data_IF_471527299770
#
_entry.id   IF_471527299770
#
_cell.length_a   1.000
_cell.length_b   1.000
_cell.length_c   1.000
_cell.angle_alpha   90.00
_cell.angle_beta   90.00
_cell.angle_gamma   90.00
#
_symmetry.space_group_name_H-M   'P 1'
#
loop_
_entity.id
_entity.type
_entity.pdbx_description
1 polymer ?
#
# COMPACT_ATOMS: atom_id res chain seq x y z
N UNK A 1 25.08 11.04 5.98
CA UNK A 1 24.75 10.35 4.77
C UNK A 1 24.29 10.79 3.52
N UNK A 2 24.51 10.32 2.31
CA UNK A 2 24.32 11.35 1.15
C UNK A 2 22.99 10.48 0.83
N UNK A 3 22.49 11.29 -0.52
CA UNK A 3 21.33 10.34 -1.47
C UNK A 3 21.62 9.58 -2.11
N UNK A 4 22.81 9.21 -2.63
CA UNK A 4 23.45 7.58 -3.19
C UNK A 4 23.55 6.76 -2.11
N UNK A 5 23.88 6.64 -0.80
CA UNK A 5 24.14 5.95 0.01
C UNK A 5 22.63 5.50 0.78
N UNK A 6 21.59 6.84 0.65
CA UNK A 6 20.07 6.52 0.68
C UNK A 6 19.61 5.55 0.11
N UNK A 7 19.46 5.78 -1.40
CA UNK A 7 19.23 4.98 -2.78
C UNK A 7 19.71 3.64 -2.24
N UNK A 8 20.85 3.07 -2.38
CA UNK A 8 21.36 1.60 -2.37
C UNK A 8 20.79 1.02 -1.02
N UNK A 9 20.70 2.00 0.30
CA UNK A 9 19.79 1.15 0.83
C UNK A 9 18.24 0.87 0.79
N UNK A 10 17.53 1.84 0.07
CA UNK A 10 16.61 1.65 -0.26
C UNK A 10 16.21 0.12 -1.23
N UNK A 11 17.22 0.05 -2.01
CA UNK A 11 17.61 -0.72 -2.51
C UNK A 11 17.55 -2.22 -2.30
N UNK A 12 18.52 -2.39 -0.80
CA UNK A 12 18.71 -3.29 -0.24
C UNK A 12 17.76 -3.71 0.60
N UNK A 13 16.75 -4.37 -0.44
CA UNK A 13 14.85 -4.67 0.62
C UNK A 13 15.48 -6.40 1.70
N UNK A 14 16.90 -6.88 1.95
CA UNK A 14 17.34 -7.08 3.09
C UNK A 14 17.14 -6.10 4.28
N UNK A 15 17.16 -5.21 4.26
CA UNK A 15 17.39 -4.27 5.28
C UNK A 15 16.15 -3.52 5.76
N UNK A 16 14.52 -4.34 5.36
CA UNK A 16 13.34 -3.89 5.79
C UNK A 16 12.74 -5.15 5.80
N UNK A 17 12.93 -5.43 7.05
CA UNK A 17 12.01 -6.63 7.96
C UNK A 17 11.48 -6.99 8.44
N UNK A 18 11.34 -5.56 9.78
CA UNK A 18 10.69 -5.08 10.63
C UNK A 18 10.20 -3.32 10.61
N UNK A 19 8.80 -2.89 11.00
CA UNK A 19 8.24 -2.05 10.90
C UNK A 19 9.34 -0.93 11.49
N UNK A 20 9.79 -0.92 12.31
CA UNK A 20 11.15 -0.32 12.49
C UNK A 20 12.31 0.41 11.78
N UNK A 21 12.71 -0.73 10.77
CA UNK A 21 13.96 -0.39 9.90
C UNK A 21 12.65 0.98 8.59
N UNK A 22 11.55 0.68 8.07
CA UNK A 22 11.35 1.48 7.61
C UNK A 22 11.22 2.75 8.18
N UNK A 23 11.22 3.28 9.42
CA UNK A 23 10.74 4.10 10.25
C UNK A 23 12.85 5.04 10.51
N UNK A 24 13.61 4.15 10.47
CA UNK A 24 14.80 3.99 10.95
C UNK A 24 15.65 5.29 9.29
N UNK A 25 14.71 3.90 7.61
CA UNK A 25 15.11 5.09 7.19
C UNK A 25 14.24 5.96 6.73
N UNK A 26 13.31 6.43 7.13
CA UNK A 26 12.67 7.75 7.16
C UNK A 26 13.27 8.84 7.29
N UNK A 27 13.65 8.42 9.11
CA UNK A 27 14.24 9.80 10.16
C UNK A 27 15.99 9.85 9.03
N UNK A 28 16.70 8.86 8.54
CA UNK A 28 18.32 9.28 7.75
C UNK A 28 17.17 10.09 6.50
N UNK A 29 16.57 9.43 5.73
CA UNK A 29 16.25 10.19 4.54
C UNK A 29 15.81 11.78 5.10
N UNK A 30 15.32 12.41 6.41
CA UNK A 30 14.36 12.94 6.50
C UNK A 30 15.72 14.32 6.97
N UNK A 31 16.60 13.43 7.89
CA UNK A 31 18.23 14.33 8.27
C UNK A 31 19.27 14.33 6.76
N UNK A 32 19.14 13.84 5.85
CA UNK A 32 19.76 14.02 4.15
C UNK A 32 18.80 15.09 4.09
N UNK A 33 17.52 15.74 4.40
CA UNK A 33 16.33 16.79 3.59
C UNK A 33 17.60 17.89 4.23
N UNK A 34 16.76 17.60 5.79
CA UNK A 34 17.36 19.10 6.71
C UNK A 34 18.87 19.36 6.88
N UNK A 35 19.91 18.89 6.06
CA UNK A 35 20.69 19.29 5.93
C UNK A 35 21.51 19.49 5.11
N UNK A 36 20.29 20.51 4.26
CA UNK A 36 20.27 20.63 2.78
C UNK A 36 21.27 19.67 1.47
N UNK A 37 20.77 18.50 1.81
CA UNK A 37 21.35 17.73 0.97
C UNK A 37 20.39 17.96 -0.60
N UNK A 38 19.42 18.33 -0.57
CA UNK A 38 18.67 18.83 -1.69
C UNK A 38 19.13 20.01 -2.21
N UNK A 39 19.10 20.22 -3.95
CA UNK A 39 19.25 21.20 -4.32
C UNK A 39 17.82 22.23 -4.10
N UNK A 40 17.16 21.69 -4.41
CA UNK A 40 16.06 22.71 -4.19
C UNK A 40 14.71 22.24 -4.16
N UNK A 41 13.44 23.19 -3.25
CA UNK A 41 12.37 22.11 -3.54
C UNK A 41 11.36 23.13 -4.42
N UNK A 42 10.62 22.11 -4.96
CA UNK A 42 10.04 22.74 -5.89
C UNK A 42 8.26 22.52 -6.04
N UNK A 43 7.13 23.35 -5.63
CA UNK A 43 6.25 23.51 -5.75
C UNK A 43 5.15 22.94 -7.25
N UNK A 44 4.36 22.30 -6.88
CA UNK A 44 3.45 21.89 -8.27
C UNK A 44 2.83 23.15 -8.60
N UNK A 45 2.53 23.42 -10.35
CA UNK A 45 1.91 24.54 -10.42
C UNK A 45 0.57 24.67 -10.37
N UNK A 46 -0.16 23.55 -9.82
CA UNK A 46 -1.81 23.31 -10.05
C UNK A 46 -2.01 22.37 -8.89
N UNK A 47 -1.20 22.36 -8.31
CA UNK A 47 -1.37 21.72 -6.92
C UNK A 47 -1.06 21.87 -5.81
N UNK A 48 -0.81 23.14 -4.75
CA UNK A 48 0.06 23.09 -4.18
C UNK A 48 0.70 22.45 -2.82
N UNK A 49 -0.78 21.53 -2.54
CA UNK A 49 0.01 20.65 -2.03
C UNK A 49 1.15 19.45 -1.90
N UNK A 50 1.42 19.53 -3.42
CA UNK A 50 2.42 18.65 -3.95
C UNK A 50 3.76 19.58 -4.07
N UNK A 51 4.54 18.78 -4.10
CA UNK A 51 6.13 19.04 -3.53
C UNK A 51 7.08 18.23 -4.21
N UNK A 52 8.12 18.79 -4.94
CA UNK A 52 9.28 17.85 -5.39
C UNK A 52 10.47 17.97 -4.83
N UNK A 53 11.53 17.05 -4.70
CA UNK A 53 12.73 17.14 -4.33
C UNK A 53 13.91 17.38 -5.55
N UNK A 54 14.08 17.93 -5.94
CA UNK A 54 15.27 18.24 -6.75
C UNK A 54 16.42 17.78 -6.19
N UNK A 55 16.84 16.46 -6.78
CA UNK A 55 18.72 16.49 -6.41
C UNK A 55 19.75 17.01 -6.72
N UNK A 56 21.13 17.03 -6.18
CA UNK A 56 21.78 17.43 -6.48
C UNK A 56 22.54 16.99 -7.70
N UNK A 57 23.84 17.00 -8.03
CA UNK A 57 24.70 16.94 -9.44
C UNK A 57 25.02 15.35 -9.31
N UNK A 58 25.39 14.98 -8.04
CA UNK A 58 25.70 13.57 -7.72
C UNK A 58 24.72 12.74 -8.21
N UNK A 59 23.29 12.72 -8.33
CA UNK A 59 21.80 12.22 -8.89
C UNK A 59 21.70 13.17 -10.45
N UNK A 60 22.29 13.23 -10.73
CA UNK A 60 22.15 14.28 -12.11
C UNK A 60 20.96 14.64 -12.40
N UNK A 61 20.90 15.75 -10.88
CA UNK A 61 19.20 16.95 -10.86
C UNK A 61 18.01 16.07 -11.54
N UNK A 62 18.09 14.97 -10.84
CA UNK A 62 16.82 14.12 -10.93
C UNK A 62 15.66 14.70 -10.32
N UNK A 63 14.60 14.39 -10.38
CA UNK A 63 13.67 15.30 -9.38
C UNK A 63 12.49 13.90 -8.79
N UNK A 64 12.35 13.94 -7.35
CA UNK A 64 11.59 13.28 -7.21
C UNK A 64 10.00 13.01 -7.70
N UNK A 65 9.04 11.69 -7.44
CA UNK A 65 7.75 11.66 -7.02
C UNK A 65 7.45 12.98 -6.48
N UNK A 66 6.20 13.07 -6.77
CA UNK A 66 5.37 14.46 -5.69
C UNK A 66 4.94 13.33 -4.35
N UNK A 67 5.22 14.79 -3.16
CA UNK A 67 5.08 14.46 -1.78
C UNK A 67 3.91 15.04 -1.69
N UNK A 68 2.61 14.87 -1.00
CA UNK A 68 2.00 15.87 -0.46
C UNK A 68 2.48 16.25 1.15
N UNK A 69 2.62 17.86 1.00
CA UNK A 69 3.46 18.24 2.29
C UNK A 69 2.13 18.36 3.36
N UNK A 70 1.16 18.02 2.89
CA UNK A 70 -0.39 18.32 4.08
C UNK A 70 0.35 17.14 5.11
N UNK A 71 0.82 16.25 4.37
CA UNK A 71 0.55 14.81 5.19
C UNK A 71 1.64 14.26 5.49
N UNK A 72 2.94 14.99 4.84
CA UNK A 72 4.60 14.66 4.98
C UNK A 72 4.99 15.16 6.13
N UNK A 73 5.75 14.36 7.42
CA UNK A 73 6.52 14.97 8.19
C UNK A 73 7.89 15.73 7.67
N UNK A 74 8.04 16.73 8.53
CA UNK A 74 9.37 16.80 8.68
C UNK A 74 10.07 16.26 9.90
N UNK A 75 11.27 16.21 9.40
CA UNK A 75 12.04 15.28 10.37
C UNK A 75 11.49 15.58 12.59
N UNK A 76 11.44 17.07 12.95
CA UNK A 76 11.21 16.61 14.55
C UNK A 76 9.74 16.67 14.38
N UNK A 77 8.81 16.46 13.63
CA UNK A 77 7.05 16.00 13.13
C UNK A 77 7.45 14.61 13.28
N UNK A 78 8.24 14.21 12.74
CA UNK A 78 7.88 12.45 12.54
C UNK A 78 9.02 12.02 13.82
N UNK A 79 9.98 12.53 14.46
CA UNK A 79 10.47 11.81 15.35
C UNK A 79 9.52 12.43 16.72
N UNK A 80 8.94 12.84 17.02
CA UNK A 80 7.82 13.02 17.78
C UNK A 80 6.50 12.08 17.70
N UNK A 81 5.85 11.73 16.30
CA UNK A 81 4.62 10.93 16.13
C UNK A 81 5.19 9.55 15.99
N UNK A 82 6.33 8.91 15.80
CA UNK A 82 6.67 7.52 15.83
C UNK A 82 6.79 6.85 17.40
N UNK A 83 6.58 7.87 18.43
CA UNK A 83 6.35 7.06 19.91
C UNK A 83 4.48 6.77 19.57
N UNK A 84 4.03 7.63 19.29
CA UNK A 84 2.35 7.60 19.12
C UNK A 84 1.80 6.58 18.07
N UNK A 85 2.64 6.43 16.92
CA UNK A 85 2.11 5.56 15.98
C UNK A 85 2.80 3.78 16.50
N UNK A 86 3.79 3.67 17.48
CA UNK A 86 3.97 2.68 17.69
C UNK A 86 3.07 1.92 19.27
N UNK A 87 2.49 3.17 20.39
CA UNK A 87 1.52 2.92 21.10
C UNK A 87 0.57 2.65 20.48
N UNK A 88 0.23 3.36 19.20
CA UNK A 88 -1.40 3.25 18.39
C UNK A 88 -1.19 2.21 17.77
N UNK A 89 -0.45 1.32 16.82
CA UNK A 89 -0.44 -0.16 16.40
C UNK A 89 -0.69 -0.89 18.37
N UNK A 90 -0.05 -0.82 19.15
CA UNK A 90 -0.05 -1.31 20.51
C UNK A 90 -1.98 -1.91 20.62
N UNK A 91 -2.10 0.01 20.66
CA UNK A 91 -3.59 -0.25 20.74
C UNK A 91 -4.01 -0.97 19.49
N UNK A 92 -3.98 -0.74 18.37
CA UNK A 92 -5.10 -1.56 17.48
C UNK A 92 -4.91 -3.06 17.78
N UNK A 93 -3.52 -3.97 17.87
CA UNK A 93 -3.80 -5.26 18.55
C UNK A 93 -4.49 -5.21 19.50
N UNK A 94 -4.12 -4.35 20.53
CA UNK A 94 -5.13 -4.42 22.01
C UNK A 94 -6.47 -4.43 21.77
N UNK A 95 -6.99 -4.27 20.79
CA UNK A 95 -8.43 -3.45 20.56
C UNK A 95 -8.73 -2.33 21.38
N UNK A 96 -8.17 -1.92 21.69
CA UNK A 96 -8.72 -0.65 22.00
C UNK A 96 -8.82 0.73 21.45
N UNK A 97 -9.28 2.03 22.23
CA UNK A 97 -9.55 2.94 20.77
C UNK A 97 -8.59 3.91 20.76
N UNK A 98 -8.64 3.93 19.55
CA UNK A 98 -7.73 5.07 19.05
C UNK A 98 -8.11 6.32 18.53
N UNK A 99 -7.59 7.22 19.51
CA UNK A 99 -8.32 8.63 18.85
C UNK A 99 -7.48 9.25 18.12
N UNK A 100 -8.09 10.20 18.02
CA UNK A 100 -7.79 11.44 16.43
C UNK A 100 -6.32 11.45 16.45
N UNK A 101 -5.41 11.52 17.11
CA UNK A 101 -3.77 12.08 17.30
C UNK A 101 -3.26 9.93 16.83
N UNK A 102 -3.53 9.21 17.50
CA UNK A 102 -2.98 7.84 17.06
C UNK A 102 -3.71 8.00 15.65
N UNK A 103 -5.18 7.67 15.07
CA UNK A 103 -5.29 7.83 13.68
C UNK A 103 -4.30 8.36 12.84
N UNK A 104 -3.97 10.01 13.14
CA UNK A 104 -3.46 10.80 12.39
C UNK A 104 -1.93 10.05 12.45
N UNK A 105 -1.55 9.80 13.17
CA UNK A 105 0.05 8.98 13.86
C UNK A 105 0.29 7.64 12.46
N UNK A 106 -0.72 6.96 12.62
CA UNK A 106 -1.07 5.94 11.47
C UNK A 106 -0.84 6.42 9.55
N UNK A 107 -2.00 7.24 9.26
CA UNK A 107 -1.93 7.45 8.12
C UNK A 107 -0.74 8.27 7.63
N UNK A 108 -0.07 9.47 8.48
CA UNK A 108 1.13 10.57 8.44
C UNK A 108 2.15 9.55 8.53
N UNK A 109 2.55 8.62 8.97
CA UNK A 109 3.95 8.03 9.67
C UNK A 109 4.20 7.00 8.43
N UNK A 110 2.87 6.35 7.74
CA UNK A 110 3.00 4.91 6.99
C UNK A 110 3.24 6.11 5.33
N UNK A 111 2.66 7.14 5.25
CA UNK A 111 2.58 7.88 4.16
C UNK A 111 4.40 8.86 4.22
N UNK A 112 4.69 8.97 5.06
CA UNK A 112 6.23 9.40 5.24
C UNK A 112 7.17 8.40 5.15
N UNK A 113 6.99 7.15 5.74
CA UNK A 113 7.88 6.37 5.55
C UNK A 113 8.02 6.01 3.85
N UNK A 114 6.62 5.50 3.89
CA UNK A 114 6.94 4.75 2.27
C UNK A 114 7.31 6.14 1.00
N UNK A 115 7.04 7.39 1.40
CA UNK A 115 7.28 8.27 0.22
C UNK A 115 8.99 8.79 0.56
N UNK A 116 9.40 8.43 1.67
CA UNK A 116 11.01 8.78 1.57
C UNK A 116 11.67 7.47 1.15
N UNK A 117 11.72 6.21 1.02
CA UNK A 117 11.66 5.29 0.04
C UNK A 117 11.55 5.77 -1.08
N UNK A 118 10.02 5.65 -1.24
CA UNK A 118 9.70 6.26 -2.77
C UNK A 118 10.93 7.40 -3.99
N UNK A 119 11.10 8.68 -2.42
CA UNK A 119 11.79 9.45 -3.33
C UNK A 119 13.19 9.27 -3.44
N UNK A 120 13.87 8.44 -2.27
CA UNK A 120 15.34 8.10 -2.37
C UNK A 120 15.31 7.41 -3.89
N UNK A 121 14.51 6.38 -4.41
CA UNK A 121 14.42 5.39 -5.18
C UNK A 121 14.31 6.45 -6.65
N UNK A 122 13.95 7.53 -6.52
CA UNK A 122 14.10 8.11 -7.72
C UNK A 122 14.96 8.89 -8.30
N UNK A 123 16.28 8.82 -7.10
CA UNK A 123 17.61 9.17 -7.42
C UNK A 123 18.52 8.08 -8.23
N UNK A 124 17.62 7.20 -8.71
CA UNK A 124 17.99 5.97 -9.57
C UNK A 124 18.83 6.61 -10.82
N UNK A 125 20.08 6.11 -11.40
CA UNK A 125 20.09 6.74 -12.75
C UNK A 125 19.17 6.63 -13.67
N UNK A 126 18.80 7.57 -15.09
CA UNK A 126 18.57 7.56 -16.16
C UNK A 126 17.90 6.17 -16.63
N UNK A 127 16.85 5.55 -16.69
CA UNK A 127 16.70 3.78 -17.25
C UNK A 127 16.48 2.77 -16.25
N UNK A 128 16.55 3.13 -14.68
CA UNK A 128 16.43 2.49 -13.91
C UNK A 128 14.80 2.69 -13.03
N UNK A 129 13.78 3.00 -14.15
CA UNK A 129 12.84 3.67 -13.63
C UNK A 129 12.04 2.26 -12.87
N UNK A 130 11.90 1.78 -13.82
CA UNK A 130 11.20 -0.33 -13.55
C UNK A 130 11.90 -0.91 -12.24
N UNK A 131 13.34 -0.58 -11.80
CA UNK A 131 14.10 -0.80 -10.48
C UNK A 131 13.25 -0.59 -9.68
N UNK A 132 13.05 1.36 -9.86
CA UNK A 132 12.59 2.02 -8.63
C UNK A 132 11.38 1.88 -8.39
N UNK A 133 10.30 1.19 -9.51
CA UNK A 133 8.92 1.36 -8.87
C UNK A 133 8.57 -0.32 -8.76
N UNK A 134 9.65 -1.01 -8.74
CA UNK A 134 9.58 -2.72 -8.49
C UNK A 134 10.05 -2.74 -6.87
N UNK A 135 11.38 -2.08 -6.45
CA UNK A 135 12.10 -2.07 -5.37
C UNK A 135 10.59 -1.25 -4.30
N UNK A 136 9.55 -0.05 -4.69
CA UNK A 136 9.05 0.39 -4.10
C UNK A 136 7.99 0.00 -3.96
N UNK A 137 6.94 -0.94 -4.56
CA UNK A 137 6.04 -1.67 -5.03
C UNK A 137 6.00 -2.82 -3.81
N UNK A 138 7.22 -3.75 -3.46
CA UNK A 138 7.71 -4.82 -2.88
C UNK A 138 7.97 -3.99 -1.30
N UNK A 139 8.70 -3.29 -1.13
CA UNK A 139 9.00 -2.98 0.03
C UNK A 139 7.00 -1.93 0.94
N UNK A 140 6.50 -1.56 0.06
CA UNK A 140 5.15 -0.91 0.30
C UNK A 140 4.54 -1.90 0.71
N UNK A 141 3.79 -3.34 0.26
CA UNK A 141 3.62 -4.38 -0.08
C UNK A 141 3.92 -4.89 1.43
N UNK A 142 5.13 -5.05 1.62
CA UNK A 142 5.85 -5.73 2.73
C UNK A 142 5.65 -5.23 4.12
N UNK A 143 5.85 -3.48 4.46
CA UNK A 143 5.58 -2.39 5.42
C UNK A 143 3.77 -2.88 5.36
N UNK A 144 3.33 -2.87 4.83
CA UNK A 144 1.71 -2.65 5.18
C UNK A 144 1.06 -4.24 5.80
N UNK A 145 2.10 -5.26 5.30
CA UNK A 145 2.19 -6.81 5.83
C UNK A 145 2.55 -7.30 7.54
N UNK A 146 3.78 -6.36 7.94
CA UNK A 146 4.52 -5.87 8.99
C UNK A 146 3.33 -5.28 9.85
N UNK A 147 3.11 -4.18 9.34
CA UNK A 147 1.78 -3.57 10.57
C UNK A 147 0.29 -4.42 10.54
N UNK A 148 0.08 -4.95 9.59
CA UNK A 148 -1.05 -5.93 9.87
C UNK A 148 -0.41 -7.21 11.14
N UNK A 149 0.84 -7.51 10.64
CA UNK A 149 1.33 -8.44 11.96
C UNK A 149 1.58 -7.97 13.35
N UNK A 150 2.10 -6.67 13.58
CA UNK A 150 2.17 -6.03 14.80
C UNK A 150 0.36 -5.56 15.42
N UNK A 151 -0.59 -5.52 14.48
CA UNK A 151 -1.50 -5.38 15.31
C UNK A 151 -2.62 -7.20 15.47
N UNK A 152 -1.70 -8.16 15.15
CA UNK A 152 -1.96 -8.97 15.74
C UNK A 152 -2.52 -10.05 14.94
N UNK A 153 -3.01 -10.12 13.53
CA UNK A 153 -2.92 -10.43 12.65
C UNK A 153 -2.02 -11.49 11.79
N UNK A 154 -1.71 -12.21 11.56
CA UNK A 154 -0.85 -13.17 10.47
C UNK A 154 -0.65 -12.91 8.80
N UNK A 155 0.28 -12.42 8.49
CA UNK A 155 0.30 -11.77 7.02
C UNK A 155 1.13 -11.92 6.08
N UNK A 156 0.82 -12.51 5.12
CA UNK A 156 1.55 -13.10 3.92
C UNK A 156 1.37 -12.95 2.68
N UNK A 157 2.20 -13.25 1.88
CA UNK A 157 1.86 -13.15 -0.02
C UNK A 157 1.56 -14.53 -0.27
N UNK A 158 0.51 -14.50 -0.92
CA UNK A 158 0.22 -16.67 -1.01
C UNK A 158 -0.32 -16.78 -2.43
N UNK A 159 -0.51 -18.02 -2.45
CA UNK A 159 -1.45 -18.63 -3.98
C UNK A 159 -2.79 -19.27 -3.17
N UNK A 160 -4.20 -19.27 -3.46
CA UNK A 160 -4.71 -19.40 -3.44
C UNK A 160 -5.02 -20.50 -4.42
N UNK A 161 -5.62 -21.95 -4.56
CA UNK A 161 -5.80 -22.48 -5.35
C UNK A 161 -7.23 -22.74 -5.47
N UNK A 162 -8.43 -22.45 -6.11
CA UNK A 162 -9.42 -22.67 -5.93
C UNK A 162 -9.84 -23.60 -7.15
N UNK A 163 -10.43 -24.41 -6.59
CA UNK A 163 -11.12 -25.68 -7.28
C UNK A 163 -12.38 -25.07 -8.37
N UNK A 164 -12.25 -25.54 -9.38
CA UNK A 164 -13.16 -25.33 -10.59
C UNK A 164 -13.91 -26.80 -10.65
N UNK A 165 -15.18 -26.42 -10.69
CA UNK A 165 -15.96 -27.95 -10.53
C UNK A 165 -17.50 -27.58 -12.01
N UNK A 166 -17.59 -28.64 -12.30
CA UNK A 166 -18.34 -28.62 -13.29
C UNK A 166 -20.39 -29.06 -12.59
N UNK A 167 -20.91 -29.07 -13.36
CA UNK A 167 -22.42 -28.55 -13.02
C UNK A 167 -23.06 -30.17 -12.44
N UNK A 168 -21.95 -31.34 -11.92
CA UNK A 168 -22.32 -32.29 -11.25
C UNK A 168 -21.05 -32.16 -9.76
N UNK A 169 -20.58 -30.73 -9.97
CA UNK A 169 -19.93 -30.51 -8.59
C UNK A 169 -18.80 -31.65 -8.46
N UNK A 170 -18.29 -31.91 -9.38
CA UNK A 170 -16.93 -32.82 -9.47
C UNK A 170 -15.43 -31.81 -10.27
N UNK A 171 -14.98 -31.72 -8.90
CA UNK A 171 -13.45 -31.10 -9.67
C UNK A 171 -12.76 -31.27 -10.61
N UNK A 172 -12.83 -30.55 -11.41
CA UNK A 172 -12.11 -30.79 -12.98
C UNK A 172 -10.14 -30.36 -12.82
N UNK A 173 -10.16 -29.33 -12.20
CA UNK A 173 -9.25 -28.43 -11.78
C UNK A 173 -8.74 -27.62 -11.03
N UNK A 174 -7.81 -27.05 -10.25
CA UNK A 174 -7.43 -25.84 -9.44
C UNK A 174 -6.82 -24.53 -10.33
N UNK A 175 -7.53 -23.53 -10.07
CA UNK A 175 -7.42 -22.04 -10.55
C UNK A 175 -6.15 -21.55 -9.38
N UNK A 176 -5.23 -20.60 -9.62
CA UNK A 176 -4.56 -20.45 -8.95
C UNK A 176 -4.26 -18.79 -8.83
N UNK A 177 -4.94 -18.46 -7.74
CA UNK A 177 -4.46 -16.67 -7.75
C UNK A 177 -3.58 -16.36 -6.91
N UNK A 178 -2.86 -15.32 -7.60
CA UNK A 178 -1.80 -14.76 -6.48
C UNK A 178 -2.51 -13.68 -5.84
N UNK A 179 -2.15 -13.38 -4.27
CA UNK A 179 -2.49 -12.16 -3.77
C UNK A 179 -1.29 -11.73 -2.95
N UNK A 180 -1.49 -10.31 -3.12
CA UNK A 180 -0.54 -9.34 -2.14
C UNK A 180 -0.44 -9.42 -0.61
N UNK A 181 -1.72 -10.20 0.16
CA UNK A 181 -1.82 -9.72 1.69
C UNK A 181 -3.14 -11.05 1.52
N UNK A 182 -2.78 -12.18 2.27
CA UNK A 182 -3.42 -13.02 2.91
C UNK A 182 -3.29 -12.73 4.64
N UNK A 183 -4.62 -12.29 5.37
CA UNK A 183 -4.51 -12.44 6.47
C UNK A 183 -5.44 -13.58 7.08
N UNK A 184 -4.51 -14.29 8.24
CA UNK A 184 -5.08 -14.90 9.17
C UNK A 184 -5.09 -14.72 10.55
N UNK A 185 -5.72 -15.48 11.09
CA UNK A 185 -5.67 -16.02 12.61
C UNK A 185 -5.43 -17.40 13.20
N UNK A 186 -4.87 -17.81 13.62
CA UNK A 186 -4.91 -19.29 13.85
C UNK A 186 -4.99 -19.91 13.15
N UNK A 187 -3.85 -19.83 11.41
CA UNK A 187 -4.37 -20.49 10.37
C UNK A 187 -5.86 -20.26 9.78
N UNK A 188 -6.76 -19.35 9.33
CA UNK A 188 -8.05 -19.32 9.32
C UNK A 188 -7.93 -18.16 8.44
N UNK A 189 -8.23 -18.09 7.49
CA UNK A 189 -8.24 -16.77 5.99
C UNK A 189 -9.40 -15.77 5.94
N UNK A 190 -8.70 -14.83 6.50
CA UNK A 190 -9.75 -13.49 7.31
C UNK A 190 -10.10 -12.74 6.04
N UNK A 191 -8.79 -12.34 5.83
CA UNK A 191 -9.36 -11.05 4.21
C UNK A 191 -7.91 -11.48 3.20
N UNK A 192 -8.87 -11.26 2.11
CA UNK A 192 -7.31 -10.72 1.08
C UNK A 192 -7.23 -9.31 0.33
N UNK A 193 -6.15 -9.08 0.77
CA UNK A 193 -5.78 -7.68 0.52
C UNK A 193 -5.17 -7.52 -0.63
N UNK A 194 -5.23 -6.50 -1.67
CA UNK A 194 -4.26 -6.19 -2.40
C UNK A 194 -3.45 -4.52 -2.53
N UNK A 195 -2.01 -4.42 -2.22
CA UNK A 195 -0.83 -3.30 -1.85
C UNK A 195 -0.76 -2.83 -2.79
N UNK A 196 -0.79 -1.34 -3.73
CA UNK A 196 -0.08 -0.76 -4.94
C UNK A 196 0.28 0.50 -4.51
N UNK A 197 1.35 0.59 -5.05
CA UNK A 197 1.71 2.45 -4.65
C UNK A 197 0.85 3.17 -5.73
N UNK A 198 0.17 2.78 -6.50
CA UNK A 198 -1.38 3.48 -7.29
C UNK A 198 -2.08 2.33 -8.09
N UNK A 199 -3.37 2.95 -8.02
CA UNK A 199 -4.16 2.24 -8.65
C UNK A 199 -4.55 2.06 -10.09
N UNK A 200 -4.68 3.55 -10.73
CA UNK A 200 -4.67 3.00 -12.14
C UNK A 200 -5.33 2.08 -12.81
N UNK A 201 -4.97 1.04 -13.70
CA UNK A 201 -5.89 0.03 -14.53
C UNK A 201 -5.78 -1.15 -13.59
N UNK A 202 -4.74 -1.23 -12.23
CA UNK A 202 -4.40 -2.38 -11.54
C UNK A 202 -5.92 -2.48 -10.54
N UNK A 203 -6.65 -1.18 -10.04
CA UNK A 203 -8.09 -1.68 -9.36
C UNK A 203 -8.60 -2.17 -10.20
N UNK A 204 -8.83 -2.61 -11.57
CA UNK A 204 -9.72 -3.39 -12.06
C UNK A 204 -9.60 -5.04 -11.79
N UNK A 205 -7.87 -5.42 -11.56
CA UNK A 205 -8.00 -6.44 -11.32
C UNK A 205 -8.29 -7.14 -9.66
N UNK A 206 -8.21 -6.20 -8.66
CA UNK A 206 -8.67 -6.32 -7.15
C UNK A 206 -9.86 -6.68 -7.36
N UNK A 207 -10.92 -5.98 -7.93
CA UNK A 207 -12.23 -6.11 -8.08
C UNK A 207 -12.93 -7.39 -8.91
N UNK A 208 -12.31 -7.83 -10.06
CA UNK A 208 -12.39 -9.16 -10.80
C UNK A 208 -12.41 -10.49 -9.81
N UNK A 209 -11.01 -10.34 -9.10
CA UNK A 209 -10.25 -11.33 -8.04
C UNK A 209 -11.50 -11.44 -6.98
N UNK A 210 -12.49 -10.35 -6.64
CA UNK A 210 -13.32 -10.62 -5.61
C UNK A 210 -14.60 -11.29 -6.14
N UNK A 211 -14.80 -11.13 -7.44
CA UNK A 211 -15.83 -11.60 -8.15
C UNK A 211 -15.28 -13.15 -8.02
N UNK A 212 -14.28 -13.39 -8.83
CA UNK A 212 -13.91 -14.77 -9.35
C UNK A 212 -13.72 -15.67 -8.14
N UNK A 213 -13.21 -15.02 -6.81
CA UNK A 213 -13.13 -15.94 -5.93
C UNK A 213 -14.53 -16.39 -5.16
N UNK A 214 -15.08 -15.05 -4.74
CA UNK A 214 -16.62 -15.19 -4.53
C UNK A 214 -17.75 -16.49 -5.59
N UNK A 215 -17.63 -16.51 -6.78
CA UNK A 215 -18.35 -17.12 -8.05
C UNK A 215 -17.64 -18.40 -7.65
N UNK A 216 -16.44 -19.10 -7.51
CA UNK A 216 -15.59 -20.49 -7.73
C UNK A 216 -16.05 -20.94 -6.00
N UNK A 217 -16.10 -20.06 -5.11
CA UNK A 217 -15.88 -20.51 -3.72
C UNK A 217 -17.35 -20.77 -3.16
N UNK A 218 -17.88 -19.43 -3.41
CA UNK A 218 -19.73 -19.72 -3.10
C UNK A 218 -19.53 -19.12 -1.69
N UNK A 219 -18.36 -18.42 -0.93
CA UNK A 219 -17.72 -17.77 0.16
C UNK A 219 -17.54 -16.44 -0.08
N UNK A 220 -17.94 -15.53 1.21
CA UNK A 220 -17.82 -14.29 1.40
C UNK A 220 -16.75 -13.67 1.97
N UNK A 221 -15.65 -13.50 1.35
CA UNK A 221 -14.55 -13.67 1.93
C UNK A 221 -13.95 -11.78 1.46
N UNK A 222 -13.70 -11.40 3.07
CA UNK A 222 -13.40 -9.84 2.65
C UNK A 222 -12.49 -9.95 2.15
N UNK A 223 -12.57 -8.59 0.90
CA UNK A 223 -11.56 -8.45 -0.44
C UNK A 223 -11.56 -7.05 0.21
N UNK A 224 -10.04 -6.25 0.27
CA UNK A 224 -9.80 -4.48 0.82
C UNK A 224 -8.71 -4.68 -0.71
N UNK A 225 -8.39 -3.39 -0.58
CA UNK A 225 -7.40 -2.81 -1.19
C UNK A 225 -7.07 -1.58 -0.66
N UNK A 226 -5.61 -1.38 -0.29
CA UNK A 226 -4.45 -0.32 0.21
C UNK A 226 -3.60 0.24 -0.94
N UNK A 227 -3.86 1.94 -1.41
CA UNK A 227 -3.34 2.37 -2.13
C UNK A 227 -2.23 3.13 -1.73
N UNK A 228 -0.98 3.63 -2.06
CA UNK A 228 0.01 4.60 -1.67
C UNK A 228 -0.74 6.35 -1.99
N UNK A 229 -1.62 6.39 -3.22
CA UNK A 229 -1.47 7.50 -3.70
C UNK A 229 -1.46 7.33 -5.23
N UNK A 230 -2.64 8.54 -5.67
CA UNK A 230 -2.89 8.12 -7.42
C UNK A 230 -2.52 9.67 -7.77
N UNK A 231 -0.98 10.43 -7.70
CA UNK A 231 -0.68 11.56 -7.98
C UNK A 231 0.79 10.86 -8.74
N UNK A 232 0.64 12.08 -10.13
CA UNK A 232 2.07 11.46 -11.32
C UNK A 232 2.60 12.78 -11.68
N UNK A 233 3.78 12.61 -11.49
CA UNK A 233 4.52 14.13 -12.27
C UNK A 233 3.90 14.63 -13.62
N UNK A 234 3.79 15.56 -13.46
CA UNK A 234 3.43 16.06 -15.14
C UNK A 234 4.07 17.31 -15.10
N UNK A 235 4.57 17.64 -17.04
CA UNK A 235 5.49 18.88 -17.18
C UNK A 235 6.86 18.42 -16.74
N UNK A 236 7.81 19.37 -17.01
CA UNK A 236 9.12 19.62 -17.46
C UNK A 236 9.53 20.90 -16.70
N UNK A 237 10.82 20.39 -16.34
CA UNK A 237 11.73 22.09 -16.14
C UNK A 237 10.80 23.35 -16.56
N UNK A 238 10.90 24.47 -15.92
CA UNK A 238 10.36 24.99 -14.76
C UNK A 238 9.25 24.58 -14.48
N UNK A 239 8.23 23.87 -15.40
CA UNK A 239 6.74 23.98 -14.60
C UNK A 239 6.31 22.63 -14.28
N UNK A 240 6.64 22.29 -13.66
CA UNK A 240 5.85 20.73 -13.05
C UNK A 240 4.96 20.79 -12.37
N UNK A 241 3.95 20.18 -12.37
CA UNK A 241 3.02 20.00 -12.02
C UNK A 241 2.40 18.22 -11.23
N UNK A 242 1.13 17.98 -11.16
CA UNK A 242 0.99 17.00 -11.30
C UNK A 242 -0.37 16.29 -11.86
N UNK A 243 -0.57 14.86 -12.01
CA UNK A 243 -1.71 14.56 -12.67
C UNK A 243 -2.48 13.46 -11.88
N UNK A 244 -3.69 13.11 -12.02
CA UNK A 244 -4.22 12.37 -10.80
C UNK A 244 -4.58 10.84 -12.26
N UNK A 245 -4.38 10.29 -11.15
CA UNK A 245 -4.26 8.62 -11.93
C UNK A 245 -5.51 7.26 -11.94
N UNK A 246 -6.19 8.35 -10.66
CA UNK A 246 -7.30 7.32 -9.73
C UNK A 246 -8.57 7.39 -11.28
N UNK A 247 -8.89 6.17 -11.49
CA UNK A 247 -9.99 5.68 -12.60
C UNK A 247 -11.60 5.86 -12.31
N UNK A 248 -11.45 7.00 -11.87
CA UNK A 248 -12.67 7.11 -11.11
C UNK A 248 -14.15 6.76 -11.80
N UNK A 249 -14.51 6.61 -12.54
CA UNK A 249 -15.37 5.95 -13.91
C UNK A 249 -15.46 4.09 -13.38
N UNK A 250 -14.27 3.54 -13.21
CA UNK A 250 -14.18 2.18 -13.22
C UNK A 250 -14.69 1.62 -11.77
N UNK A 251 -13.76 2.37 -11.11
CA UNK A 251 -13.91 2.35 -9.99
C UNK A 251 -15.72 2.32 -8.92
N UNK A 252 -16.82 3.36 -9.63
CA UNK A 252 -17.82 3.34 -9.84
C UNK A 252 -18.83 2.64 -10.74
N UNK A 253 -18.25 1.83 -11.52
CA UNK A 253 -18.98 0.90 -12.41
C UNK A 253 -18.40 -0.19 -11.73
N UNK A 254 -17.56 -0.32 -11.14
CA UNK A 254 -17.11 -2.04 -10.61
C UNK A 254 -18.28 -1.99 -9.35
N UNK A 255 -17.79 -1.03 -8.18
CA UNK A 255 -18.56 -1.36 -7.06
C UNK A 255 -20.32 -1.09 -7.16
N UNK A 256 -21.06 -0.03 -8.10
CA UNK A 256 -22.11 -0.23 -7.99
C UNK A 256 -23.03 -2.36 -9.21
N UNK A 257 -21.95 -2.65 -10.29
CA UNK A 257 -22.65 -3.34 -11.23
C UNK A 257 -21.63 -4.81 -11.25
N UNK A 258 -20.18 -4.93 -10.39
CA UNK A 258 -19.71 -5.96 -10.48
C UNK A 258 -19.67 -6.86 -8.69
N UNK A 259 -18.77 -5.73 -7.92
CA UNK A 259 -19.50 -6.25 -6.62
C UNK A 259 -18.63 -4.99 -5.58
N UNK A 260 -18.92 -4.36 -4.82
CA UNK A 260 -17.82 -3.77 -3.66
C UNK A 260 -16.84 -4.32 -3.38
N UNK A 261 -16.12 -3.86 -3.03
CA UNK A 261 -15.12 -3.96 -2.41
C UNK A 261 -15.26 -3.92 -0.57
N UNK A 262 -14.62 -4.48 0.19
CA UNK A 262 -15.11 -4.74 1.80
C UNK A 262 -14.02 -3.29 2.59
N UNK A 263 -13.35 -3.02 1.97
CA UNK A 263 -12.71 -1.73 2.35
C UNK A 263 -11.41 -1.53 0.62
N UNK A 264 -11.53 0.33 0.66
CA UNK A 264 -10.41 0.62 -0.39
C UNK A 264 -10.02 1.82 0.69
N UNK A 265 -8.43 1.74 0.88
CA UNK A 265 -7.99 2.90 1.73
C UNK A 265 -6.77 3.38 0.84
N UNK A 266 -6.81 4.91 1.19
CA UNK A 266 -5.15 5.65 0.96
C UNK A 266 -4.32 5.93 1.76
N UNK A 267 -3.10 6.41 1.28
CA UNK A 267 -2.86 6.80 2.46
C UNK A 267 -2.58 8.49 2.32
N UNK A 268 -2.48 8.81 0.96
CA UNK A 268 -2.87 10.03 0.34
C UNK A 268 -4.31 10.04 -0.28
N UNK A 269 -5.29 10.73 -0.07
CA UNK A 269 -7.06 10.45 -0.60
C UNK A 269 -6.47 11.77 -1.41
N UNK A 270 -7.26 11.74 -2.94
CA UNK A 270 -7.82 12.92 -3.60
C UNK A 270 -8.96 13.50 -2.96
N UNK A 271 -8.72 15.01 -3.36
CA UNK A 271 -10.39 15.82 -2.58
C UNK A 271 -11.54 15.56 -2.84
N UNK A 272 -11.71 14.87 -4.61
CA UNK A 272 -13.22 13.98 -5.32
C UNK A 272 -13.33 12.66 -4.29
N UNK A 273 -12.52 12.47 -3.51
CA UNK A 273 -12.63 10.53 -2.72
C UNK A 273 -13.33 11.45 -1.66
N UNK A 274 -13.22 12.49 -1.31
CA UNK A 274 -13.82 13.34 -0.28
C UNK A 274 -14.99 13.97 -0.63
N UNK A 275 -15.44 14.45 -1.58
CA UNK A 275 -16.41 15.31 -1.75
C UNK A 275 -17.59 14.54 -2.40
N UNK A 276 -17.04 13.24 -3.10
CA UNK A 276 -18.20 12.48 -4.14
C UNK A 276 -18.92 11.84 -3.40
N UNK A 277 -20.40 11.29 -3.68
CA UNK A 277 -21.08 10.98 -2.25
C UNK A 277 -20.46 9.14 -2.55
N UNK A 278 -20.26 8.50 -3.63
CA UNK A 278 -20.18 7.17 -4.04
C UNK A 278 -18.76 6.81 -3.27
N UNK A 279 -17.99 7.73 -3.76
CA UNK A 279 -16.09 7.37 -3.47
C UNK A 279 -15.98 7.72 -1.82
N UNK A 280 -16.97 8.61 -1.34
CA UNK A 280 -16.22 8.98 -0.06
C UNK A 280 -17.56 7.94 0.69
N UNK A 281 -18.04 6.89 0.63
CA UNK A 281 -18.99 5.73 1.35
C UNK A 281 -17.67 4.52 1.39
N UNK A 282 -17.28 4.03 -0.03
CA UNK A 282 -16.05 3.31 -0.28
C UNK A 282 -14.76 3.22 -0.24
N UNK A 283 -14.38 4.44 -0.05
CA UNK A 283 -12.92 4.99 0.15
C UNK A 283 -12.80 5.87 1.39
N UNK A 284 -11.31 5.22 2.01
CA UNK A 284 -11.16 5.82 3.08
C UNK A 284 -9.69 6.24 3.81
N UNK A 285 -9.31 6.59 4.27
CA UNK A 285 -7.78 6.72 4.41
C UNK A 285 -7.12 5.47 5.27
N UNK A 286 -5.93 5.18 5.23
CA UNK A 286 -5.45 4.37 5.76
C UNK A 286 -5.13 3.97 7.17
N UNK A 287 -5.84 4.94 7.67
CA UNK A 287 -6.06 5.16 9.40
C UNK A 287 -7.35 4.33 9.63
N UNK A 288 -8.40 4.51 9.43
CA UNK A 288 -9.93 3.10 8.79
C UNK A 288 -9.42 1.74 8.72
N UNK A 289 -8.30 1.71 8.02
CA UNK A 289 -7.98 -0.08 7.75
C UNK A 289 -7.64 -0.70 9.15
N UNK A 290 -6.63 -0.06 9.69
CA UNK A 290 -5.79 -1.12 11.09
C UNK A 290 -7.03 -0.53 11.88
N UNK A 291 -7.67 0.79 11.89
CA UNK A 291 -8.83 0.90 13.41
C UNK A 291 -10.14 0.76 13.46
N UNK A 292 -10.36 0.41 12.17
CA UNK A 292 -12.07 -0.38 11.56
C UNK A 292 -12.52 -1.12 10.99
N UNK A 293 -11.36 -1.91 10.38
CA UNK A 293 -11.25 -2.71 8.98
C UNK A 293 -10.72 -3.85 9.13
N UNK A 294 -9.84 -3.56 9.61
CA UNK A 294 -8.57 -4.86 10.00
C UNK A 294 -9.05 -5.78 10.91
N UNK A 295 -10.09 -5.04 12.22
CA UNK A 295 -10.58 -5.67 13.38
C UNK A 295 -11.63 -6.37 13.25
N UNK A 296 -12.49 -5.90 12.18
CA UNK A 296 -13.41 -6.48 11.68
C UNK A 296 -13.18 -7.88 10.78
N UNK A 297 -12.10 -7.85 10.17
CA UNK A 297 -11.94 -8.82 9.28
C UNK A 297 -11.24 -9.71 10.06
N UNK A 298 -10.38 -9.52 10.89
CA UNK A 298 -10.13 -10.74 12.49
C UNK A 298 -10.96 -11.17 12.99
N UNK A 299 -12.06 -10.58 13.61
CA UNK A 299 -12.91 -11.00 14.62
C UNK A 299 -14.52 -11.94 13.32
N UNK A 300 -14.19 -11.74 11.88
CA UNK A 300 -15.68 -12.37 11.57
C UNK A 300 -15.46 -13.60 11.57
N UNK A 301 -16.57 -14.22 11.39
CA UNK A 301 -16.63 -15.87 11.24
C UNK A 301 -15.70 -16.42 9.91
N UNK A 302 -15.44 -17.50 10.38
CA UNK A 302 -14.53 -18.37 8.78
C UNK A 302 -15.32 -18.34 8.23
N UNK A 303 -14.69 -17.68 6.78
CA UNK A 303 -15.37 -17.55 5.45
C UNK A 303 -14.80 -18.59 4.84
N UNK A 304 -13.58 -19.32 4.54
CA UNK A 304 -13.08 -20.02 4.28
C UNK A 304 -13.76 -21.31 3.49
N UNK A 305 -13.54 -21.79 2.25
CA UNK A 305 -14.04 -23.26 2.14
C UNK A 305 -13.55 -24.17 2.69
N UNK A 306 -13.64 -24.92 3.72
CA UNK A 306 -13.23 -26.20 4.10
C UNK A 306 -11.90 -26.82 3.68
N UNK A 307 -11.86 -26.66 2.27
CA UNK A 307 -11.46 -27.26 1.04
C UNK A 307 -10.05 -26.94 0.46
N UNK A 308 -9.98 -25.37 0.57
CA UNK A 308 -9.18 -24.49 -0.11
C UNK A 308 -7.50 -24.64 0.64
N UNK A 309 -7.05 -25.52 0.09
CA UNK A 309 -5.36 -25.95 0.79
C UNK A 309 -4.45 -24.84 -0.05
N UNK A 310 -3.96 -24.51 0.77
CA UNK A 310 -2.09 -24.04 -0.18
C UNK A 310 -1.75 -24.89 -0.60
N UNK A 311 -1.05 -24.16 -1.73
CA UNK A 311 -0.31 -24.91 -2.56
C UNK A 311 0.84 -24.88 -1.78
N UNK A 312 2.11 -25.91 -1.93
CA UNK A 312 3.82 -25.48 -1.42
C UNK A 312 4.12 -25.20 -2.53
N UNK A 313 5.49 -24.76 -2.99
CA UNK A 313 5.69 -24.12 -3.78
C UNK A 313 6.64 -25.17 -4.91
N UNK A 314 6.30 -26.61 -4.65
CA UNK A 314 6.68 -27.68 -4.94
C UNK A 314 5.13 -28.04 -6.03
N UNK A 315 4.20 -27.41 -5.91
CA UNK A 315 2.73 -27.73 -6.29
C UNK A 315 3.14 -26.99 -7.94
N UNK A 316 3.62 -25.72 -7.62
CA UNK A 316 3.37 -25.10 -8.83
C UNK A 316 4.67 -25.12 -10.06
N UNK A 317 5.33 -26.35 -9.99
CA UNK A 317 6.15 -26.61 -11.14
C UNK A 317 5.52 -27.65 -12.19
N UNK A 318 4.41 -28.55 -11.71
CA UNK A 318 3.89 -29.53 -12.40
C UNK A 318 2.72 -29.16 -13.32
N UNK A 319 2.54 -27.44 -13.30
CA UNK A 319 1.22 -27.16 -13.63
C UNK A 319 2.06 -26.09 -15.56
N UNK A 320 2.79 -27.02 -16.07
CA UNK A 320 3.36 -26.17 -17.12
C UNK A 320 3.50 -26.93 -18.39
N UNK A 321 3.04 -27.92 -18.17
CA UNK A 321 3.03 -28.74 -19.42
C UNK A 321 1.28 -28.97 -19.85
#
# INVERSE_FOLDING_TARGET
>A
MNIIQLREWAIDKSRFTMPQDYLTFATAFMEWRSNGGMQAELVAKNDHRYRFIQFKEEAGFQISRPINSDIFYDLENFEAARATFIETLQACADGEEVGAEGRRALQRVIYTSQQTIGAALDALPVGASNQARKVNGDLFERFIGLLVEECGAECHSGVLAVPVKDENNTELFKMNYQHDLMVEVKGDLKAIGSVKTSSKDRLDKVFIDKFLYNRLTSVELPHFAIFLHDVQRKGKEPNYGISQTFLRGHFKGYTVKLNPLDGVFYCDLLPMMESDPLLRQHIRSIDHFFVDALPKFIESPVAGPKDAKESSEEDILDATD
#
